data_IF_808958992326
#
_entry.id   IF_808958992326
#
_cell.length_a   1.000
_cell.length_b   1.000
_cell.length_c   1.000
_cell.angle_alpha   90.00
_cell.angle_beta   90.00
_cell.angle_gamma   90.00
#
_symmetry.space_group_name_H-M   'P 1'
#
loop_
_entity.id
_entity.type
_entity.pdbx_description
1 polymer ?
#
# COMPACT_ATOMS: atom_id res chain seq x y z
N UNK A 1 12.41 -5.55 -2.01
CA UNK A 1 11.54 -4.63 -2.48
C UNK A 1 11.91 -3.05 -2.51
N UNK A 2 12.59 -2.95 -3.86
CA UNK A 2 13.20 -1.30 -3.86
C UNK A 2 11.59 -0.80 -4.73
N UNK A 3 11.47 0.43 -3.85
CA UNK A 3 10.05 1.27 -4.09
C UNK A 3 10.69 2.06 -4.64
N UNK A 4 9.60 3.13 -5.63
CA UNK A 4 10.51 4.18 -5.75
C UNK A 4 8.83 5.11 -6.94
N UNK A 5 8.76 6.51 -6.18
CA UNK A 5 7.85 7.36 -6.76
C UNK A 5 7.94 7.37 -7.95
N UNK A 6 6.70 7.67 -9.48
CA UNK A 6 7.31 8.46 -10.18
C UNK A 6 5.50 8.48 -10.42
N UNK A 7 5.55 10.26 -11.29
CA UNK A 7 3.78 10.57 -12.07
C UNK A 7 3.74 9.68 -13.26
N UNK A 8 2.90 8.97 -13.28
CA UNK A 8 2.60 8.64 -14.89
C UNK A 8 2.52 9.77 -15.97
N UNK A 9 2.88 9.88 -17.10
CA UNK A 9 2.66 10.34 -18.21
C UNK A 9 1.14 9.75 -19.01
N UNK A 10 0.87 10.35 -19.96
CA UNK A 10 -0.35 9.95 -20.94
C UNK A 10 0.74 9.74 -22.44
N UNK A 11 0.61 8.21 -22.38
CA UNK A 11 1.42 7.48 -23.69
C UNK A 11 0.03 6.99 -24.64
N UNK A 12 -0.25 7.54 -25.78
CA UNK A 12 -1.35 7.60 -26.44
C UNK A 12 -2.83 7.26 -26.13
N UNK A 13 -3.26 6.59 -25.76
CA UNK A 13 -4.77 5.79 -24.89
C UNK A 13 -4.15 5.29 -23.69
N UNK A 14 -3.31 5.06 -22.69
CA UNK A 14 -2.80 4.35 -21.63
C UNK A 14 -1.53 5.50 -21.03
N UNK A 15 -1.78 4.97 -19.70
CA UNK A 15 -1.00 5.67 -18.71
C UNK A 15 0.47 4.69 -18.44
N UNK A 16 1.80 5.49 -18.81
CA UNK A 16 3.07 5.18 -18.70
C UNK A 16 4.10 6.01 -17.92
N UNK A 17 4.91 4.90 -17.05
CA UNK A 17 5.90 5.53 -15.78
C UNK A 17 7.00 5.26 -16.06
N UNK A 18 8.16 6.28 -16.00
CA UNK A 18 9.10 5.88 -16.04
C UNK A 18 9.89 5.43 -15.47
N UNK A 19 10.49 4.57 -15.47
CA UNK A 19 11.39 4.08 -14.18
C UNK A 19 13.23 3.86 -14.89
N UNK A 20 13.57 4.70 -13.52
CA UNK A 20 15.46 4.68 -13.58
C UNK A 20 15.88 3.95 -13.79
N UNK A 21 16.42 4.08 -14.93
CA UNK A 21 17.76 3.24 -15.75
C UNK A 21 18.68 2.33 -14.77
N UNK A 22 18.98 2.73 -13.49
CA UNK A 22 19.82 1.87 -12.22
C UNK A 22 18.75 0.88 -11.89
N UNK A 23 17.85 1.00 -11.75
CA UNK A 23 16.88 0.20 -11.13
C UNK A 23 16.47 -0.98 -12.20
N UNK A 24 16.11 -0.46 -13.57
CA UNK A 24 15.90 -1.15 -14.66
C UNK A 24 17.18 -2.09 -14.99
N UNK A 25 18.32 -1.90 -14.79
CA UNK A 25 19.52 -2.68 -14.98
C UNK A 25 19.60 -3.55 -13.76
N UNK A 26 19.46 -3.24 -12.52
CA UNK A 26 19.60 -3.90 -11.39
C UNK A 26 18.73 -5.43 -11.74
N UNK A 27 17.31 -5.51 -12.12
CA UNK A 27 15.77 -5.66 -12.12
C UNK A 27 15.98 -6.72 -13.58
N UNK A 28 17.07 -6.36 -14.01
CA UNK A 28 17.39 -6.96 -15.67
C UNK A 28 15.75 -6.89 -16.26
N UNK A 29 15.24 -5.82 -16.33
CA UNK A 29 13.98 -5.40 -16.86
C UNK A 29 14.50 -5.13 -18.51
N UNK A 30 13.76 -5.45 -19.52
CA UNK A 30 13.97 -5.00 -20.90
C UNK A 30 12.34 -4.12 -21.93
N UNK A 31 12.59 -3.79 -22.65
CA UNK A 31 11.14 -3.66 -23.24
C UNK A 31 10.56 -4.56 -23.67
N UNK A 32 10.98 -5.82 -24.05
CA UNK A 32 10.20 -7.09 -25.02
C UNK A 32 10.01 -8.15 -23.64
N UNK A 33 10.13 -7.48 -22.33
CA UNK A 33 10.27 -8.93 -21.01
C UNK A 33 8.63 -8.29 -20.45
N UNK A 34 7.58 -9.26 -20.66
CA UNK A 34 6.61 -9.29 -19.73
C UNK A 34 6.92 -8.60 -18.26
N UNK A 35 6.36 -7.94 -17.95
CA UNK A 35 6.44 -7.91 -15.96
C UNK A 35 4.83 -7.45 -15.82
N UNK A 36 4.88 -8.25 -14.21
CA UNK A 36 3.23 -8.26 -13.72
C UNK A 36 3.75 -6.71 -12.91
N UNK A 37 2.49 -6.13 -13.10
CA UNK A 37 2.15 -4.93 -12.16
C UNK A 37 1.48 -5.53 -10.83
N UNK A 38 1.52 -5.06 -9.76
CA UNK A 38 0.68 -4.91 -8.41
C UNK A 38 0.13 -3.55 -8.20
N UNK A 39 -1.02 -3.44 -8.84
CA UNK A 39 -1.77 -2.00 -8.91
C UNK A 39 -2.19 -1.94 -7.02
N UNK A 40 -2.29 -1.34 -6.08
CA UNK A 40 -2.23 -1.11 -5.02
C UNK A 40 -3.59 -0.02 -4.62
N UNK A 41 -4.76 -0.25 -4.84
CA UNK A 41 -5.41 1.54 -4.60
C UNK A 41 -6.08 1.72 -3.30
N UNK A 42 -5.63 3.05 -3.16
CA UNK A 42 -5.55 3.64 -1.79
C UNK A 42 -6.84 4.47 -1.52
N UNK A 43 -7.96 3.46 -2.51
CA UNK A 43 -9.65 4.07 -2.58
C UNK A 43 -10.48 3.15 -1.44
N UNK A 44 -9.53 2.03 -1.12
CA UNK A 44 -10.31 0.74 0.14
C UNK A 44 -9.07 1.43 1.57
N UNK A 45 -8.15 2.27 1.03
CA UNK A 45 -7.38 2.62 2.69
C UNK A 45 -8.86 3.80 3.32
N UNK A 46 -9.22 4.54 2.26
CA UNK A 46 -10.33 5.25 2.87
C UNK A 46 -11.59 4.42 3.51
N UNK A 47 -11.88 3.57 3.03
CA UNK A 47 -13.27 2.78 3.26
C UNK A 47 -12.62 1.81 4.59
N UNK A 48 -11.25 1.19 4.62
CA UNK A 48 -10.99 0.78 5.62
C UNK A 48 -10.73 1.57 6.73
N UNK A 49 -10.35 2.69 6.51
CA UNK A 49 -9.77 3.94 7.64
C UNK A 49 -11.34 4.12 8.41
N UNK A 50 -12.57 4.65 7.31
CA UNK A 50 -14.13 4.62 7.64
C UNK A 50 -14.74 3.69 8.39
N UNK A 51 -14.43 1.99 8.32
CA UNK A 51 -14.94 1.10 8.99
C UNK A 51 -14.27 0.93 10.33
N UNK A 52 -13.08 1.17 10.50
CA UNK A 52 -12.73 1.13 11.55
C UNK A 52 -12.71 2.30 12.58
N UNK A 53 -13.00 3.21 12.14
CA UNK A 53 -13.75 4.51 12.52
C UNK A 53 -14.87 4.17 13.20
N UNK A 54 -15.83 3.66 12.74
CA UNK A 54 -17.39 2.85 13.43
C UNK A 54 -17.26 2.15 14.20
N UNK A 55 -16.55 0.96 13.81
CA UNK A 55 -15.93 0.22 15.00
C UNK A 55 -15.36 0.38 16.54
N UNK A 56 -14.70 1.47 16.19
CA UNK A 56 -14.15 2.11 17.61
C UNK A 56 -14.83 2.33 18.82
N UNK A 57 -15.84 2.72 18.67
CA UNK A 57 -17.00 3.18 19.44
C UNK A 57 -17.89 2.64 19.87
N UNK A 58 -17.48 1.36 19.94
CA UNK A 58 -18.65 0.02 20.44
C UNK A 58 -17.77 -1.36 21.07
N UNK A 59 -16.69 -0.97 21.68
CA UNK A 59 -16.09 -1.17 22.53
C UNK A 59 -15.08 -2.39 22.27
N UNK A 60 -13.64 -1.59 22.38
CA UNK A 60 -12.87 -2.79 22.97
C UNK A 60 -11.40 -2.08 23.75
N UNK A 61 -11.74 -0.63 23.59
CA UNK A 61 -10.48 -0.09 23.90
C UNK A 61 -10.22 -0.71 26.14
N UNK A 62 -11.61 0.02 26.69
CA UNK A 62 -11.26 -0.31 28.35
C UNK A 62 -10.68 -1.98 28.47
N UNK A 63 -11.26 -2.82 27.38
CA UNK A 63 -11.41 -4.50 27.54
C UNK A 63 -9.88 -4.43 27.41
N UNK A 64 -9.19 -3.79 26.49
CA UNK A 64 -7.73 -4.45 25.98
C UNK A 64 -6.70 -3.61 27.54
N UNK A 65 -7.38 -2.76 28.02
CA UNK A 65 -6.39 -1.87 29.37
C UNK A 65 -6.74 -2.89 30.57
N UNK A 66 -8.17 -3.29 30.67
CA UNK A 66 -8.48 -4.35 31.98
C UNK A 66 -7.43 -5.66 31.91
N UNK A 67 -7.66 -6.08 30.49
CA UNK A 67 -6.00 -7.28 30.48
C UNK A 67 -5.27 -6.90 30.56
N UNK A 68 -4.13 -5.58 30.35
CA UNK A 68 -3.10 -5.27 31.05
C UNK A 68 -2.34 -5.38 32.54
N UNK A 69 -3.97 -4.80 33.27
CA UNK A 69 -3.55 -4.97 34.46
C UNK A 69 -3.81 -5.87 35.24
N UNK A 70 -4.45 -7.36 34.96
CA UNK A 70 -4.64 -8.20 35.50
C UNK A 70 -3.33 -9.13 35.02
N UNK A 71 -2.35 -9.14 34.35
CA UNK A 71 -1.53 -10.05 33.71
C UNK A 71 0.39 -9.02 34.52
N UNK A 72 -0.11 -8.22 35.42
CA UNK A 72 0.73 -7.52 36.44
C UNK A 72 0.97 -7.78 37.80
N UNK A 73 -0.40 -8.95 38.33
CA UNK A 73 0.13 -9.58 39.69
C UNK A 73 1.02 -10.82 39.20
#
# INVERSE_FOLDING_TARGET
MEVFEATPKQWGNSLGVTIPRGIVRKAGLSPKRKVRFIVISNKGMKELRKAFGTLKTEKPTQRIMDEIDEGYD
#
